data_IF_054982677991
#
_entry.id   IF_054982677991
#
_cell.length_a   1.000
_cell.length_b   1.000
_cell.length_c   1.000
_cell.angle_alpha   90.00
_cell.angle_beta   90.00
_cell.angle_gamma   90.00
#
_symmetry.space_group_name_H-M   'P 1'
#
loop_
_entity.id
_entity.type
_entity.pdbx_description
1 polymer ?
#
# COMPACT_ATOMS: atom_id res chain seq x y z
N UNK A 1 19.45 -8.29 -14.43
CA UNK A 1 19.86 -8.85 -13.20
C UNK A 1 18.73 -10.09 -13.30
N UNK A 2 19.42 -11.21 -13.19
CA UNK A 2 18.61 -12.51 -13.08
C UNK A 2 18.96 -12.94 -11.73
N UNK A 3 18.22 -13.92 -11.26
CA UNK A 3 18.06 -14.89 -9.98
C UNK A 3 19.88 -14.93 -9.61
N UNK A 4 20.22 -15.34 -10.66
CA UNK A 4 21.46 -16.11 -10.25
C UNK A 4 22.56 -14.77 -9.98
N UNK A 5 22.41 -13.53 -10.47
CA UNK A 5 23.13 -12.80 -9.90
C UNK A 5 22.76 -11.71 -8.77
N UNK A 6 21.41 -12.06 -8.07
CA UNK A 6 21.02 -11.68 -7.18
C UNK A 6 21.61 -12.41 -6.05
N UNK A 7 21.16 -13.95 -6.03
CA UNK A 7 21.96 -14.85 -4.92
C UNK A 7 23.32 -15.27 -4.50
N UNK A 8 23.87 -15.14 -5.63
CA UNK A 8 25.69 -14.47 -5.81
C UNK A 8 25.70 -13.53 -5.30
N UNK A 9 25.22 -12.40 -5.21
CA UNK A 9 26.07 -11.05 -4.82
C UNK A 9 26.46 -10.71 -3.52
N UNK A 10 27.53 -10.65 -3.45
CA UNK A 10 28.40 -10.16 -2.00
C UNK A 10 27.50 -9.32 -1.30
N UNK A 11 26.79 -8.73 -1.26
CA UNK A 11 26.23 -8.19 -0.75
C UNK A 11 24.62 -8.36 -0.28
N UNK A 12 24.25 -9.33 -0.27
CA UNK A 12 23.10 -10.17 -0.57
C UNK A 12 22.84 -10.17 1.03
N UNK A 13 23.67 -10.55 1.77
CA UNK A 13 23.41 -11.06 3.34
C UNK A 13 23.12 -9.38 4.05
N UNK A 14 24.13 -8.46 3.44
CA UNK A 14 24.27 -7.24 4.64
C UNK A 14 22.86 -6.58 4.04
N UNK A 15 22.13 -6.71 2.63
CA UNK A 15 21.11 -6.16 2.60
C UNK A 15 20.18 -6.65 3.07
N UNK A 16 19.76 -8.02 2.87
CA UNK A 16 18.71 -8.83 3.80
C UNK A 16 18.88 -8.13 5.42
N UNK A 17 19.88 -8.67 5.80
CA UNK A 17 19.64 -7.94 7.53
C UNK A 17 19.37 -6.36 8.06
N UNK A 18 19.99 -5.22 7.36
CA UNK A 18 19.44 -3.77 6.57
C UNK A 18 18.28 -4.38 6.46
N UNK A 19 17.39 -4.28 5.52
CA UNK A 19 16.15 -4.73 5.36
C UNK A 19 15.09 -5.22 6.65
N UNK A 20 15.56 -6.30 7.45
CA UNK A 20 15.16 -6.83 7.83
C UNK A 20 14.83 -6.37 8.95
N UNK A 21 16.23 -5.59 9.75
CA UNK A 21 16.06 -4.65 10.70
C UNK A 21 14.99 -3.54 10.67
N UNK A 22 15.34 -3.08 9.35
CA UNK A 22 14.14 -1.48 9.05
C UNK A 22 12.91 -2.21 8.95
N UNK A 23 12.37 -3.05 8.72
CA UNK A 23 10.86 -3.91 8.95
C UNK A 23 10.53 -4.09 10.52
N UNK A 24 11.44 -4.55 10.95
CA UNK A 24 11.72 -5.06 12.57
C UNK A 24 11.11 -3.80 13.19
N UNK A 25 11.58 -2.21 12.95
CA UNK A 25 11.99 -1.33 13.55
C UNK A 25 10.36 -0.35 13.35
N UNK A 26 10.00 -0.47 11.79
CA UNK A 26 8.47 -0.17 11.33
C UNK A 26 7.76 -1.32 11.98
N UNK A 27 7.86 -2.93 12.42
CA UNK A 27 6.75 -3.30 13.21
C UNK A 27 6.62 -3.01 14.82
N UNK A 28 7.69 -2.74 15.33
CA UNK A 28 7.88 -2.17 16.80
C UNK A 28 7.05 -1.07 16.76
N UNK A 29 7.25 0.16 16.20
CA UNK A 29 6.33 1.26 15.65
C UNK A 29 5.31 1.30 15.80
N UNK A 30 4.62 0.51 14.41
CA UNK A 30 3.14 0.43 14.07
C UNK A 30 3.27 -1.13 13.66
N UNK A 31 2.29 -2.18 14.81
CA UNK A 31 2.21 -3.46 14.43
C UNK A 31 1.14 -3.71 13.92
N UNK A 32 0.19 -2.84 13.90
CA UNK A 32 -1.37 -2.75 12.99
C UNK A 32 -1.39 -2.42 11.34
N UNK A 33 -0.09 -1.16 11.36
CA UNK A 33 0.22 -0.62 9.82
C UNK A 33 0.99 -1.77 9.26
N UNK A 34 1.98 -2.05 9.85
CA UNK A 34 3.08 -3.24 9.41
C UNK A 34 2.17 -4.76 9.33
N UNK A 35 0.90 -5.19 9.87
CA UNK A 35 0.79 -6.40 9.63
C UNK A 35 -0.20 -6.02 8.01
N UNK A 36 -0.17 -5.12 7.57
CA UNK A 36 -0.93 -5.03 6.16
C UNK A 36 -0.16 -5.11 5.10
N UNK A 37 1.29 -5.43 5.66
CA UNK A 37 2.34 -6.10 4.53
C UNK A 37 2.71 -7.38 5.05
N UNK A 38 2.38 -8.17 6.21
CA UNK A 38 3.11 -9.11 6.53
C UNK A 38 2.69 -10.64 5.64
N UNK A 39 1.56 -10.37 4.64
CA UNK A 39 1.62 -11.72 3.95
C UNK A 39 0.96 -10.80 2.51
N UNK A 40 1.59 -11.76 1.47
CA UNK A 40 1.28 -11.63 -0.05
C UNK A 40 -0.21 -11.22 -0.07
N UNK A 41 -1.20 -11.43 0.30
CA UNK A 41 -2.58 -11.69 0.04
C UNK A 41 -3.06 -9.87 0.27
N UNK A 42 -2.59 -9.72 2.28
CA UNK A 42 -2.93 -8.77 2.89
C UNK A 42 -2.43 -7.72 1.80
N UNK A 43 -1.07 -7.42 1.18
CA UNK A 43 -0.52 -6.37 0.78
C UNK A 43 -1.24 -6.15 -0.65
N UNK A 44 -1.38 -7.29 -1.87
CA UNK A 44 -2.00 -7.07 -2.84
C UNK A 44 -3.51 -6.63 -2.26
N UNK A 45 -4.36 -7.26 -1.25
CA UNK A 45 -5.42 -6.43 -1.11
C UNK A 45 -5.10 -4.77 -1.16
N UNK A 46 -4.23 -4.46 -0.22
CA UNK A 46 -4.20 -3.23 0.13
C UNK A 46 -3.76 -2.41 -1.34
N UNK A 47 -2.95 -2.84 -2.07
CA UNK A 47 -2.59 -2.18 -3.53
C UNK A 47 -3.75 -1.96 -4.35
N UNK A 48 -4.88 -3.28 -4.50
CA UNK A 48 -6.66 -3.32 -4.56
C UNK A 48 -7.00 -1.69 -4.03
N UNK A 49 -6.69 -1.58 -3.01
CA UNK A 49 -7.46 -0.61 -2.25
C UNK A 49 -6.93 0.99 -2.56
N UNK A 50 -5.84 1.04 -2.72
CA UNK A 50 -4.85 1.88 -3.23
C UNK A 50 -5.33 2.57 -4.64
N UNK A 51 -4.94 1.38 -5.44
CA UNK A 51 -5.28 1.41 -6.75
C UNK A 51 -6.52 1.82 -7.57
N UNK A 52 -7.54 1.73 -7.02
CA UNK A 52 -9.43 2.24 -6.96
C UNK A 52 -9.01 3.74 -6.29
N UNK A 53 -8.24 3.75 -5.39
CA UNK A 53 -8.61 5.28 -4.55
C UNK A 53 -7.90 6.29 -5.41
N UNK A 54 -6.29 5.97 -5.95
CA UNK A 54 -6.30 7.28 -7.01
C UNK A 54 -6.40 7.40 -8.08
N UNK A 55 -7.73 5.70 -8.92
CA UNK A 55 -7.87 5.84 -10.00
C UNK A 55 -9.33 6.55 -9.66
N UNK A 56 -9.51 6.91 -9.09
CA UNK A 56 -10.87 8.05 -8.66
C UNK A 56 -11.00 9.43 -9.68
N UNK A 57 -12.29 9.17 -9.97
CA UNK A 57 -13.04 10.65 -10.85
C UNK A 57 -13.97 11.16 -9.86
N UNK A 58 -13.50 12.44 -9.55
CA UNK A 58 -15.16 12.99 -9.20
C UNK A 58 -15.79 13.12 -9.75
N UNK A 59 -16.09 13.11 -11.19
CA UNK A 59 -16.75 13.26 -12.16
C UNK A 59 -17.39 12.33 -11.97
N UNK A 60 -17.13 11.07 -11.90
CA UNK A 60 -17.90 9.57 -11.94
C UNK A 60 -18.05 8.73 -10.77
N UNK A 61 -18.76 8.55 -10.60
CA UNK A 61 -19.64 7.93 -8.88
C UNK A 61 -18.78 6.71 -8.83
N UNK A 62 -18.69 5.82 -10.02
CA UNK A 62 -18.99 4.27 -10.29
C UNK A 62 -17.65 4.37 -10.31
N UNK A 63 -16.63 5.39 -9.88
CA UNK A 63 -14.93 5.30 -10.03
C UNK A 63 -14.63 5.41 -8.73
N UNK A 64 -15.75 5.95 -7.36
CA UNK A 64 -15.33 5.99 -6.28
C UNK A 64 -14.68 4.50 -5.97
N UNK A 65 -13.78 4.83 -4.57
CA UNK A 65 -13.72 3.57 -4.03
C UNK A 65 -14.88 3.16 -3.08
N UNK A 66 -15.52 1.90 -2.86
CA UNK A 66 -16.61 1.71 -2.48
C UNK A 66 -15.98 0.10 -1.63
N UNK A 67 -16.81 -0.49 -0.59
CA UNK A 67 -16.51 -1.83 0.37
C UNK A 67 -16.66 -2.58 -0.98
N UNK A 68 -17.50 -2.41 -1.84
CA UNK A 68 -18.46 -3.59 -2.79
C UNK A 68 -17.41 -3.44 -3.95
N UNK A 69 -16.98 -2.69 -3.94
CA UNK A 69 -15.93 -2.44 -5.57
C UNK A 69 -14.32 -2.46 -5.26
N UNK A 70 -14.23 -2.60 -4.43
CA UNK A 70 -13.25 -3.30 -3.59
C UNK A 70 -13.50 -4.94 -3.39
N UNK A 71 -14.41 -5.53 -2.88
CA UNK A 71 -14.21 -6.54 -2.78
C UNK A 71 -14.59 -7.55 -4.06
N UNK A 72 -15.06 -6.92 -5.11
CA UNK A 72 -15.74 -7.59 -6.38
C UNK A 72 -14.31 -7.52 -7.08
N UNK A 73 -13.00 -6.39 -7.08
CA UNK A 73 -12.08 -6.37 -8.14
C UNK A 73 -11.10 -7.41 -6.81
N UNK A 74 -11.06 -7.50 -5.61
CA UNK A 74 -10.75 -8.25 -4.84
C UNK A 74 -10.20 -9.86 -5.68
N UNK A 75 -12.41 -10.08 -5.71
CA UNK A 75 -12.55 -11.48 -5.42
C UNK A 75 -12.29 -11.62 -7.24
N UNK A 76 -12.05 -10.70 -8.12
CA UNK A 76 -12.52 -10.52 -9.71
C UNK A 76 -10.65 -11.15 -10.00
N UNK A 77 -10.32 -10.71 -9.34
CA UNK A 77 -8.80 -11.21 -9.71
C UNK A 77 -7.87 -12.30 -8.71
N UNK A 78 -8.99 -13.10 -8.19
CA UNK A 78 -8.76 -14.37 -7.00
C UNK A 78 -7.90 -14.28 -5.97
N UNK A 79 -7.71 -13.06 -5.58
CA UNK A 79 -6.52 -12.32 -4.79
C UNK A 79 -7.00 -12.89 -2.95
N UNK A 80 -8.44 -12.89 -2.70
CA UNK A 80 -9.14 -13.45 -1.47
C UNK A 80 -10.41 -13.48 -1.59
N UNK A 81 -11.19 -14.07 -0.71
CA UNK A 81 -12.73 -14.62 -0.75
C UNK A 81 -13.55 -13.15 -0.63
N UNK A 82 -14.36 -13.24 -0.85
CA UNK A 82 -15.50 -12.17 -0.35
C UNK A 82 -15.50 -11.84 1.21
N UNK A 83 -15.53 -13.15 1.73
CA UNK A 83 -15.24 -12.77 3.26
C UNK A 83 -14.02 -12.49 3.78
N UNK A 84 -13.39 -12.67 3.22
CA UNK A 84 -11.74 -12.31 3.52
C UNK A 84 -11.62 -10.51 3.26
N UNK A 85 -11.81 -10.05 2.29
CA UNK A 85 -12.27 -9.05 1.25
C UNK A 85 -12.86 -8.20 2.57
N UNK A 86 -13.85 -8.65 2.76
CA UNK A 86 -15.48 -7.65 3.86
C UNK A 86 -14.51 -7.88 5.09
N UNK A 87 -13.58 -9.19 5.63
CA UNK A 87 -12.56 -9.02 7.00
C UNK A 87 -11.81 -7.69 7.00
N UNK A 88 -11.20 -7.85 6.12
CA UNK A 88 -9.84 -6.33 5.52
C UNK A 88 -10.39 -5.11 5.64
N UNK A 89 -11.22 -4.95 5.07
CA UNK A 89 -12.28 -3.51 5.22
C UNK A 89 -12.78 -2.98 6.41
N UNK A 90 -13.10 -3.90 6.73
CA UNK A 90 -13.47 -3.94 8.54
C UNK A 90 -12.07 -3.44 9.48
N UNK A 91 -11.35 -4.31 9.28
CA UNK A 91 -10.14 -4.30 9.84
C UNK A 91 -9.48 -2.91 9.56
N UNK A 92 -9.30 -2.62 8.50
CA UNK A 92 -8.70 -1.19 8.08
C UNK A 92 -10.05 0.24 8.54
N UNK A 93 -11.34 -0.22 8.33
CA UNK A 93 -11.78 0.85 9.50
C UNK A 93 -11.49 0.97 10.75
N UNK A 94 -11.52 -0.28 11.31
CA UNK A 94 -11.56 -0.20 12.91
C UNK A 94 -10.30 0.34 13.44
N UNK A 95 -9.04 -0.02 12.60
CA UNK A 95 -7.68 0.80 12.89
C UNK A 95 -7.80 2.12 12.37
N UNK A 96 -8.48 3.04 11.91
CA UNK A 96 -8.81 4.17 10.92
C UNK A 96 -7.70 4.33 10.35
N UNK A 97 -7.40 3.25 8.89
CA UNK A 97 -6.73 3.22 7.68
C UNK A 97 -7.52 4.07 6.67
N UNK A 98 -9.05 3.24 6.98
CA UNK A 98 -9.67 4.37 5.91
C UNK A 98 -10.59 4.70 6.66
N UNK A 99 -11.21 5.82 6.26
CA UNK A 99 -12.50 6.43 7.19
C UNK A 99 -14.09 6.33 5.72
N UNK A 100 -15.36 6.27 6.31
CA UNK A 100 -16.00 6.37 5.54
C UNK A 100 -16.93 8.11 4.92
N UNK A 101 -16.00 8.56 4.04
CA UNK A 101 -16.60 9.86 3.25
C UNK A 101 -17.81 10.13 3.07
N UNK A 102 -18.20 11.48 3.01
CA UNK A 102 -20.13 11.85 3.13
C UNK A 102 -20.46 11.00 1.65
N UNK A 103 -21.65 10.81 1.98
CA UNK A 103 -22.68 10.10 1.14
C UNK A 103 -22.58 10.98 -0.21
N UNK A 104 -22.05 10.49 -1.45
CA UNK A 104 -22.98 11.61 -2.50
C UNK A 104 -24.40 11.73 -2.54
N UNK A 105 -24.98 12.40 -3.47
CA UNK A 105 -26.26 12.76 -3.59
C UNK A 105 -27.26 11.34 -3.76
N UNK A 106 -27.07 10.64 -4.63
CA UNK A 106 -27.90 9.20 -4.67
C UNK A 106 -27.47 8.40 -2.92
N UNK A 107 -27.44 8.65 -1.55
CA UNK A 107 -27.04 8.28 -0.35
C UNK A 107 -26.67 7.43 -0.14
N UNK A 108 -26.46 6.35 -1.43
CA UNK A 108 -26.51 4.23 -0.80
C UNK A 108 -24.92 4.55 -1.39
N UNK A 109 -24.21 5.55 -1.89
CA UNK A 109 -22.65 5.56 -2.04
C UNK A 109 -21.92 5.99 -0.75
N UNK A 110 -20.98 5.14 -0.06
CA UNK A 110 -20.28 5.35 0.54
C UNK A 110 -19.29 5.30 0.28
N UNK A 111 -18.58 6.36 -0.05
CA UNK A 111 -16.96 5.90 -0.44
C UNK A 111 -15.94 6.11 0.67
N UNK A 112 -14.75 5.27 0.43
CA UNK A 112 -13.96 4.80 1.41
C UNK A 112 -12.85 5.86 1.02
N UNK A 113 -12.21 6.75 2.18
CA UNK A 113 -11.49 7.67 1.89
C UNK A 113 -10.17 7.48 2.79
N UNK A 114 -8.85 7.54 2.33
CA UNK A 114 -7.65 6.99 3.20
C UNK A 114 -7.16 8.11 3.92
N UNK A 115 -7.33 8.79 5.03
CA UNK A 115 -6.19 9.89 5.71
C UNK A 115 -4.87 9.69 4.95
N UNK A 116 -4.84 10.81 5.20
CA UNK A 116 -3.23 11.08 4.86
C UNK A 116 -1.87 10.19 5.38
N UNK A 117 -2.35 10.12 6.89
CA UNK A 117 -1.66 9.24 7.73
C UNK A 117 -1.25 8.27 7.35
N UNK A 118 -2.18 7.32 6.62
CA UNK A 118 -2.03 5.71 6.18
C UNK A 118 -1.50 5.74 4.91
N UNK A 119 -0.65 6.67 4.50
CA UNK A 119 0.12 6.57 3.10
C UNK A 119 1.84 6.58 3.75
N UNK A 120 1.71 7.12 5.06
CA UNK A 120 2.89 7.34 5.93
C UNK A 120 3.79 5.86 5.93
N UNK A 121 2.85 4.73 6.60
CA UNK A 121 3.57 3.32 6.29
C UNK A 121 3.80 2.88 4.58
N UNK A 122 3.35 2.82 3.91
CA UNK A 122 3.51 2.17 2.74
C UNK A 122 4.43 3.40 2.10
N UNK A 123 4.98 4.35 2.33
CA UNK A 123 5.87 5.12 1.62
C UNK A 123 7.28 4.66 2.34
N UNK A 124 7.10 4.18 3.63
CA UNK A 124 8.23 3.90 4.34
C UNK A 124 8.73 2.62 4.08
N UNK A 125 7.59 1.73 3.38
CA UNK A 125 7.99 0.52 3.15
C UNK A 125 8.50 0.49 1.77
N UNK A 126 7.67 1.21 0.43
CA UNK A 126 8.37 1.32 -0.60
C UNK A 126 9.86 1.78 -0.56
N UNK A 127 10.15 2.99 0.23
CA UNK A 127 11.41 3.25 0.79
C UNK A 127 12.76 2.47 0.98
N UNK A 128 11.73 1.19 1.99
CA UNK A 128 12.88 0.24 2.68
C UNK A 128 13.05 -0.33 1.40
N UNK A 129 12.04 -0.84 0.60
CA UNK A 129 12.32 -1.73 -0.53
C UNK A 129 13.07 -1.43 -1.85
N UNK A 130 12.95 -0.03 -2.29
CA UNK A 130 13.80 0.80 -3.14
C UNK A 130 15.29 0.51 -2.88
N UNK A 131 15.47 1.13 -1.33
CA UNK A 131 16.86 0.73 -0.43
C UNK A 131 17.66 0.05 -0.80
N UNK A 132 16.60 -0.98 -0.69
CA UNK A 132 17.93 -2.62 -0.90
C UNK A 132 18.06 -2.95 -2.01
N UNK A 133 17.34 -2.87 -3.24
CA UNK A 133 17.32 -2.87 -4.68
C UNK A 133 18.54 -2.04 -4.88
N UNK A 134 18.70 -0.43 -4.73
CA UNK A 134 19.52 0.27 -5.34
C UNK A 134 20.82 -0.04 -4.53
N UNK A 135 21.40 -0.70 -2.93
CA UNK A 135 22.36 -1.34 -2.33
C UNK A 135 22.73 -2.61 -3.45
N UNK A 136 21.96 -3.56 -3.77
CA UNK A 136 22.05 -4.83 -4.90
C UNK A 136 22.97 -3.98 -6.20
N UNK A 137 22.41 -2.95 -6.62
CA UNK A 137 22.75 -2.59 -8.09
C UNK A 137 23.54 -1.37 -8.31
N UNK A 138 23.32 -0.37 -7.82
CA UNK A 138 24.32 0.93 -7.60
C UNK A 138 22.34 1.80 -8.03
N UNK A 139 21.04 1.54 -8.20
CA UNK A 139 20.56 2.41 -8.30
C UNK A 139 20.59 3.20 -7.69
N UNK A 140 19.51 4.17 -8.17
CA UNK A 140 18.76 5.97 -7.65
C UNK A 140 17.73 5.91 -7.56
N UNK A 141 16.46 4.57 -7.51
CA UNK A 141 15.34 4.52 -7.39
C UNK A 141 14.30 5.29 -6.01
N UNK A 142 15.48 5.11 -5.41
CA UNK A 142 14.83 5.87 -3.68
C UNK A 142 15.12 7.11 -3.76
N UNK A 143 15.84 7.85 -4.60
CA UNK A 143 16.41 8.75 -4.82
C UNK A 143 15.06 9.51 -5.48
N UNK A 144 15.28 9.25 -6.83
CA UNK A 144 14.06 9.68 -7.66
C UNK A 144 12.30 9.46 -6.82
N UNK A 145 12.07 8.61 -6.19
CA UNK A 145 10.75 8.43 -5.54
C UNK A 145 10.49 9.39 -4.96
N UNK A 146 11.89 9.60 -3.56
CA UNK A 146 12.15 11.13 -3.06
C UNK A 146 11.88 12.29 -3.69
N UNK A 147 12.36 12.47 -4.76
CA UNK A 147 12.26 13.40 -5.27
C UNK A 147 11.16 13.74 -5.94
N UNK A 148 10.35 12.58 -6.70
CA UNK A 148 9.01 12.88 -6.87
C UNK A 148 7.84 13.57 -5.78
N UNK A 149 7.92 12.88 -4.24
CA UNK A 149 6.98 13.46 -3.28
C UNK A 149 6.84 14.61 -3.54
N UNK A 150 7.67 15.55 -3.67
CA UNK A 150 7.62 17.27 -3.57
C UNK A 150 6.28 17.37 -4.64
N UNK A 151 6.13 16.90 -5.27
CA UNK A 151 4.69 16.81 -6.47
C UNK A 151 3.46 16.31 -5.61
N UNK A 152 3.59 15.08 -5.01
CA UNK A 152 2.37 14.57 -4.44
C UNK A 152 1.76 15.31 -3.13
N UNK A 153 2.48 16.30 -2.38
CA UNK A 153 1.91 16.76 -1.49
C UNK A 153 0.80 18.11 -2.00
N UNK A 154 1.65 18.51 -3.47
CA UNK A 154 0.76 19.81 -3.43
C UNK A 154 -0.60 19.18 -4.24
N UNK A 155 -0.89 18.14 -4.65
CA UNK A 155 -1.98 17.59 -5.23
C UNK A 155 -2.63 16.93 -4.21
N UNK A 156 -2.75 16.78 -3.10
CA UNK A 156 -3.83 16.59 -1.95
C UNK A 156 -4.78 17.80 -1.31
N UNK A 157 -4.90 18.23 -2.14
CA UNK A 157 -5.91 19.29 -1.76
C UNK A 157 -7.31 19.82 -3.24
#
# INVERSE_FOLDING_TARGET
MTYEDIAGHPALLDCVRAQALAMQQAYQANPRASSVFATQQRWLMAHIGLALYFRRDPSDYRKELTAARFVDVTVQHAVASRNTAHAFIKEMQHYNFIEVGPAGDDGRIRPLRLPVITLEPLIGWIQMHLSTLDALDGGHRLETFQASRRCWRDCSL
#
